data_IF_664746535956
#
_entry.id   IF_664746535956
#
_cell.length_a   1.000
_cell.length_b   1.000
_cell.length_c   1.000
_cell.angle_alpha   90.00
_cell.angle_beta   90.00
_cell.angle_gamma   90.00
#
_symmetry.space_group_name_H-M   'P 1'
#
loop_
_entity.id
_entity.type
_entity.pdbx_description
1 polymer ?
#
# COMPACT_ATOMS: atom_id res chain seq x y z
N UNK A 1 -39.76 45.70 -23.27
CA UNK A 1 -38.68 45.64 -22.15
C UNK A 1 -38.79 46.61 -20.95
N UNK A 2 -39.30 46.30 -19.79
CA UNK A 2 -39.53 47.34 -18.91
C UNK A 2 -37.96 47.76 -17.81
N UNK A 3 -38.02 48.93 -17.90
CA UNK A 3 -37.09 49.51 -17.03
C UNK A 3 -37.54 50.09 -15.83
N UNK A 4 -37.61 49.18 -14.82
CA UNK A 4 -38.02 49.30 -13.49
C UNK A 4 -36.75 51.02 -13.53
N UNK A 5 -37.32 51.97 -13.13
CA UNK A 5 -36.42 52.91 -12.40
C UNK A 5 -37.06 53.38 -11.51
N UNK A 6 -36.72 52.96 -10.22
CA UNK A 6 -36.61 53.01 -9.15
C UNK A 6 -36.20 54.56 -7.93
N UNK A 7 -36.81 55.23 -8.40
CA UNK A 7 -36.33 56.81 -7.93
C UNK A 7 -36.21 56.72 -6.62
N UNK A 8 -35.02 55.98 -6.11
CA UNK A 8 -34.29 56.11 -4.33
C UNK A 8 -34.22 57.65 -3.89
N UNK A 9 -34.24 58.15 -2.90
CA UNK A 9 -33.95 59.42 -2.67
C UNK A 9 -32.37 58.92 -2.26
N UNK A 10 -31.96 60.06 -1.79
CA UNK A 10 -30.26 60.51 -1.85
C UNK A 10 -29.78 60.01 -0.79
N UNK A 11 -31.12 59.82 0.29
CA UNK A 11 -30.72 59.40 1.36
C UNK A 11 -30.57 57.62 1.68
N UNK A 12 -31.53 56.92 0.77
CA UNK A 12 -31.52 55.74 0.81
C UNK A 12 -30.01 54.96 -0.01
N UNK A 13 -29.39 55.78 -1.01
CA UNK A 13 -28.48 55.90 -1.47
C UNK A 13 -26.92 55.67 -0.54
N UNK A 14 -26.54 56.45 0.22
CA UNK A 14 -25.58 57.11 0.97
C UNK A 14 -26.38 55.49 1.91
N UNK A 15 -27.37 55.54 2.53
CA UNK A 15 -27.47 54.15 3.21
C UNK A 15 -27.12 53.13 3.18
N UNK A 16 -27.45 52.96 1.66
CA UNK A 16 -26.86 51.33 0.72
C UNK A 16 -25.59 51.60 1.06
N UNK A 17 -25.12 52.23 0.45
CA UNK A 17 -23.79 52.29 -0.30
C UNK A 17 -22.86 52.20 1.45
N UNK A 18 -22.98 52.44 2.10
CA UNK A 18 -22.79 52.45 3.86
C UNK A 18 -22.39 51.53 3.95
N UNK A 19 -23.57 50.49 3.95
CA UNK A 19 -23.34 48.88 4.55
C UNK A 19 -23.24 47.93 3.20
N UNK A 20 -23.44 48.18 2.51
CA UNK A 20 -23.16 47.24 1.18
C UNK A 20 -21.40 46.91 0.68
N UNK A 21 -20.45 48.01 1.28
CA UNK A 21 -18.98 48.09 0.74
C UNK A 21 -18.67 47.65 2.13
N UNK A 22 -19.07 47.80 3.74
CA UNK A 22 -18.47 46.77 4.39
C UNK A 22 -19.44 44.74 4.62
N UNK A 23 -20.17 44.87 3.69
CA UNK A 23 -20.91 43.95 3.75
C UNK A 23 -19.92 42.97 2.44
N UNK A 24 -19.61 43.65 1.41
CA UNK A 24 -18.61 42.66 0.06
C UNK A 24 -17.20 42.59 0.72
N UNK A 25 -16.93 43.22 1.86
CA UNK A 25 -15.84 43.45 2.31
C UNK A 25 -15.65 42.40 3.40
N UNK A 26 -16.71 41.69 4.11
CA UNK A 26 -16.74 41.05 4.78
C UNK A 26 -17.12 39.66 4.21
N UNK A 27 -17.77 39.27 3.34
CA UNK A 27 -17.94 38.47 2.27
C UNK A 27 -16.91 38.33 1.34
N UNK A 28 -15.92 39.31 0.82
CA UNK A 28 -14.43 38.39 -0.01
C UNK A 28 -13.61 38.16 1.77
N UNK A 29 -13.97 38.73 2.30
CA UNK A 29 -12.61 38.22 3.62
C UNK A 29 -13.03 36.70 4.03
N UNK A 30 -14.37 36.48 4.18
CA UNK A 30 -14.46 34.97 3.99
C UNK A 30 -14.48 34.03 3.29
N UNK A 31 -14.73 34.54 2.18
CA UNK A 31 -14.24 33.19 0.94
C UNK A 31 -12.85 33.38 1.01
N UNK A 32 -12.00 34.35 1.43
CA UNK A 32 -10.53 34.36 1.11
C UNK A 32 -10.21 33.35 2.39
N UNK A 33 -10.65 33.38 3.76
CA UNK A 33 -10.62 32.51 4.89
C UNK A 33 -11.06 31.24 4.31
N UNK A 34 -11.82 30.76 3.58
CA UNK A 34 -12.45 29.57 3.32
C UNK A 34 -11.61 29.11 2.34
N UNK A 35 -10.84 29.53 1.32
CA UNK A 35 -9.65 29.41 0.57
C UNK A 35 -8.44 28.58 1.55
N UNK A 36 -7.88 29.48 2.12
CA UNK A 36 -7.04 29.49 3.02
C UNK A 36 -7.45 28.12 3.93
N UNK A 37 -8.18 28.27 4.94
CA UNK A 37 -8.70 26.89 5.69
C UNK A 37 -8.72 25.20 4.50
N UNK A 38 -9.76 25.48 2.75
CA UNK A 38 -9.40 24.25 2.04
C UNK A 38 -8.04 24.18 1.85
N UNK A 39 -7.41 25.20 1.84
CA UNK A 39 -5.66 24.54 1.49
C UNK A 39 -4.82 24.13 2.42
N UNK A 40 -5.02 24.49 3.39
CA UNK A 40 -4.39 23.52 5.10
C UNK A 40 -4.87 22.28 5.37
N UNK A 41 -6.57 21.80 4.69
CA UNK A 41 -6.99 20.94 5.07
C UNK A 41 -6.57 19.94 4.28
N UNK A 42 -6.35 20.10 3.05
CA UNK A 42 -5.56 19.34 1.94
C UNK A 42 -4.38 19.31 2.05
N UNK A 43 -3.31 19.89 2.01
CA UNK A 43 -2.02 19.60 2.72
C UNK A 43 -1.91 18.29 4.14
N UNK A 44 -2.40 18.96 4.87
CA UNK A 44 -2.46 18.29 6.01
C UNK A 44 -3.27 16.69 5.57
N UNK A 45 -3.88 16.62 4.94
CA UNK A 45 -4.26 15.12 4.28
C UNK A 45 -3.63 14.45 3.36
N UNK A 46 -2.91 15.03 2.72
CA UNK A 46 -1.56 14.73 1.63
C UNK A 46 -0.34 14.50 2.60
N UNK A 47 0.27 15.23 3.69
CA UNK A 47 0.97 14.76 4.25
C UNK A 47 0.88 13.43 5.23
N UNK A 48 -0.78 13.35 6.04
CA UNK A 48 -1.02 12.43 6.72
C UNK A 48 -1.27 11.02 5.84
N UNK A 49 -1.03 11.30 4.11
CA UNK A 49 -1.49 10.12 3.36
C UNK A 49 0.23 9.49 3.02
N UNK A 50 0.79 10.79 2.96
CA UNK A 50 2.40 10.27 2.53
C UNK A 50 3.20 9.57 3.84
N UNK A 51 2.62 9.82 4.59
CA UNK A 51 3.15 9.31 5.62
C UNK A 51 2.71 8.22 6.35
N UNK A 52 1.41 7.64 6.02
CA UNK A 52 0.83 6.45 5.80
C UNK A 52 1.52 5.22 4.55
N UNK A 53 1.84 6.28 3.70
CA UNK A 53 2.03 5.64 2.87
C UNK A 53 4.02 5.15 2.90
N UNK A 54 4.38 5.98 3.48
CA UNK A 54 5.85 5.69 4.18
C UNK A 54 6.22 4.35 5.29
N UNK A 55 5.33 4.71 6.20
CA UNK A 55 5.35 3.91 7.19
C UNK A 55 4.69 2.65 6.59
N UNK A 56 3.55 2.60 5.79
CA UNK A 56 3.25 0.82 4.81
C UNK A 56 4.62 0.26 4.01
N UNK A 57 5.21 1.16 3.54
CA UNK A 57 6.63 0.77 2.77
C UNK A 57 7.47 0.30 3.81
N UNK A 58 8.00 1.43 4.72
CA UNK A 58 8.75 0.94 5.72
C UNK A 58 7.98 -1.33 5.95
N UNK A 59 7.39 -0.76 7.00
CA UNK A 59 6.67 -1.98 6.97
C UNK A 59 6.27 -3.72 6.09
N UNK A 60 6.29 -3.19 5.23
CA UNK A 60 6.69 -4.10 4.24
C UNK A 60 7.97 -4.50 3.70
N UNK A 61 8.74 -3.75 3.31
CA UNK A 61 10.03 -3.94 3.14
C UNK A 61 10.63 -4.86 4.81
N UNK A 62 10.71 -4.79 6.09
CA UNK A 62 10.80 -5.03 6.68
C UNK A 62 10.51 -6.51 6.77
N UNK A 63 8.94 -6.52 6.61
CA UNK A 63 8.51 -7.87 6.39
C UNK A 63 8.86 -8.68 5.00
N UNK A 64 9.16 -8.17 4.34
CA UNK A 64 10.25 -8.92 3.20
C UNK A 64 11.60 -9.19 3.75
N UNK A 65 12.01 -8.48 4.06
CA UNK A 65 13.75 -8.80 4.83
C UNK A 65 13.17 -9.91 5.24
N UNK A 66 12.74 -10.02 6.75
CA UNK A 66 12.22 -10.91 7.74
C UNK A 66 12.16 -12.43 7.12
N UNK A 67 10.84 -12.63 5.77
CA UNK A 67 10.93 -13.37 5.15
C UNK A 67 12.30 -13.78 4.55
N UNK A 68 13.01 -13.35 3.91
CA UNK A 68 14.65 -13.29 3.77
C UNK A 68 14.86 -13.96 4.42
N UNK A 69 15.17 -13.57 5.65
CA UNK A 69 16.46 -14.05 6.42
C UNK A 69 15.57 -15.39 7.41
N UNK A 70 14.51 -15.93 7.43
CA UNK A 70 13.90 -17.00 7.86
C UNK A 70 14.14 -17.94 6.29
N UNK A 71 14.03 -17.66 5.24
CA UNK A 71 14.26 -18.68 4.16
C UNK A 71 15.28 -18.78 3.76
N UNK A 72 16.23 -18.02 3.67
CA UNK A 72 17.80 -18.11 3.45
C UNK A 72 18.90 -19.17 4.16
N UNK A 73 18.83 -19.55 5.47
CA UNK A 73 19.57 -21.00 5.54
C UNK A 73 18.78 -21.98 5.29
N UNK A 74 17.45 -22.55 5.18
CA UNK A 74 16.92 -23.25 4.79
C UNK A 74 17.42 -23.50 3.16
N UNK A 75 17.28 -22.26 2.63
CA UNK A 75 17.54 -22.71 1.46
C UNK A 75 19.57 -23.21 1.14
N UNK A 76 20.08 -22.46 2.34
CA UNK A 76 21.48 -22.38 2.41
C UNK A 76 22.20 -24.17 2.82
N UNK A 77 21.19 -24.54 3.68
CA UNK A 77 21.24 -26.01 3.88
C UNK A 77 20.79 -26.77 2.88
N UNK A 78 20.18 -26.64 1.56
CA UNK A 78 20.01 -27.27 0.69
C UNK A 78 20.99 -28.22 0.08
N UNK A 79 20.96 -29.59 0.45
CA UNK A 79 22.03 -30.55 -0.17
C UNK A 79 21.85 -30.90 -1.70
N UNK A 80 22.38 -30.05 -2.70
CA UNK A 80 22.81 -30.38 -3.82
C UNK A 80 23.29 -31.89 -4.29
N UNK A 81 23.73 -32.44 -4.01
CA UNK A 81 24.82 -33.74 -4.35
C UNK A 81 22.94 -34.60 -4.18
N UNK A 82 22.59 -34.42 -2.48
CA UNK A 82 21.28 -35.73 -2.52
C UNK A 82 20.07 -35.43 -3.10
N UNK A 83 19.80 -34.02 -3.42
CA UNK A 83 18.93 -33.45 -3.73
C UNK A 83 17.67 -32.91 -2.57
N UNK A 84 18.03 -33.07 -1.31
CA UNK A 84 16.83 -33.28 -0.21
C UNK A 84 17.23 -32.02 0.46
N UNK A 85 16.36 -31.69 1.42
CA UNK A 85 16.68 -30.96 2.53
C UNK A 85 16.71 -31.39 3.79
N UNK A 86 18.17 -31.54 4.29
CA UNK A 86 18.46 -32.32 5.77
C UNK A 86 17.49 -32.33 6.75
N UNK A 87 17.18 -32.85 8.05
CA UNK A 87 16.44 -32.32 8.73
C UNK A 87 16.36 -31.36 9.65
N UNK A 88 17.51 -30.59 9.38
CA UNK A 88 17.64 -29.10 10.09
C UNK A 88 16.73 -28.31 9.67
N UNK A 89 17.30 -28.32 8.15
CA UNK A 89 16.30 -27.63 7.14
C UNK A 89 14.55 -27.61 7.54
N UNK A 90 13.97 -28.59 7.81
CA UNK A 90 12.62 -29.43 7.91
C UNK A 90 11.94 -28.41 9.09
N UNK A 91 13.22 -28.99 9.98
CA UNK A 91 12.83 -28.33 11.64
C UNK A 91 12.85 -26.65 11.46
N UNK A 92 13.89 -26.28 10.95
CA UNK A 92 13.61 -24.49 10.86
C UNK A 92 12.22 -24.43 9.71
N UNK A 93 12.18 -24.85 9.20
CA UNK A 93 10.83 -24.67 8.12
C UNK A 93 9.12 -24.87 9.00
N UNK A 94 9.24 -26.13 9.78
CA UNK A 94 8.24 -26.31 10.36
C UNK A 94 7.99 -25.18 11.68
N UNK A 95 8.99 -24.71 12.08
CA UNK A 95 9.46 -23.80 13.03
C UNK A 95 8.66 -22.23 12.54
N UNK A 96 8.33 -22.16 11.38
CA UNK A 96 7.68 -21.10 10.54
C UNK A 96 6.70 -20.62 10.08
N UNK A 97 5.97 -20.91 11.17
CA UNK A 97 4.21 -20.60 10.67
C UNK A 97 4.18 -19.50 9.65
N UNK A 98 4.98 -18.49 9.27
CA UNK A 98 4.84 -17.97 7.95
C UNK A 98 5.21 -18.66 6.80
N UNK A 99 5.63 -19.35 6.84
CA UNK A 99 6.20 -20.30 5.76
C UNK A 99 5.23 -21.45 5.05
N UNK A 100 4.58 -21.58 4.03
CA UNK A 100 3.82 -22.24 3.58
C UNK A 100 4.03 -23.54 2.64
N UNK A 101 5.06 -23.06 1.96
CA UNK A 101 5.96 -23.63 0.96
C UNK A 101 7.24 -23.13 0.58
N UNK A 102 7.90 -24.07 0.30
CA UNK A 102 9.43 -23.64 0.00
C UNK A 102 10.12 -24.40 -1.53
N UNK A 103 9.64 -24.08 -2.65
CA UNK A 103 10.49 -24.44 -3.67
C UNK A 103 11.80 -24.53 -4.13
N UNK A 104 12.67 -25.08 -4.36
CA UNK A 104 13.96 -25.13 -4.99
C UNK A 104 14.11 -25.34 -6.40
N UNK A 105 14.69 -24.60 -7.21
CA UNK A 105 14.55 -24.72 -8.59
C UNK A 105 16.23 -24.74 -9.47
N UNK A 106 17.02 -25.26 -9.96
CA UNK A 106 17.81 -25.78 -10.73
C UNK A 106 18.08 -24.86 -12.08
N UNK A 107 18.72 -23.50 -12.28
CA UNK A 107 18.93 -23.16 -13.87
C UNK A 107 19.51 -24.13 -14.38
N UNK A 108 19.27 -24.61 -15.46
CA UNK A 108 20.72 -25.19 -16.42
C UNK A 108 21.11 -24.32 -17.17
N UNK A 109 22.12 -25.02 -17.76
CA UNK A 109 22.61 -24.21 -18.61
C UNK A 109 22.35 -24.02 -19.82
N UNK A 110 20.86 -24.20 -20.07
CA UNK A 110 20.01 -24.08 -21.31
C UNK A 110 18.73 -22.86 -21.37
N UNK A 111 19.02 -21.93 -19.79
CA UNK A 111 18.08 -21.06 -19.40
C UNK A 111 16.88 -21.95 -19.09
N UNK A 112 16.48 -23.19 -18.90
CA UNK A 112 15.51 -23.77 -17.97
C UNK A 112 15.71 -23.93 -16.45
N UNK A 113 14.66 -24.21 -16.13
CA UNK A 113 14.48 -24.28 -14.74
C UNK A 113 13.78 -25.83 -14.36
N UNK A 114 15.05 -26.63 -13.88
CA UNK A 114 14.79 -28.05 -13.54
C UNK A 114 14.36 -28.15 -12.13
N UNK A 115 13.12 -28.52 -11.45
CA UNK A 115 12.66 -28.68 -10.35
C UNK A 115 13.55 -29.81 -9.55
N UNK A 116 14.11 -29.12 -8.27
CA UNK A 116 14.66 -30.03 -7.29
C UNK A 116 14.08 -30.72 -5.88
N UNK A 117 13.24 -29.85 -5.69
CA UNK A 117 12.34 -30.23 -3.93
C UNK A 117 11.52 -29.36 -3.72
N UNK A 118 10.59 -29.74 -2.90
CA UNK A 118 9.87 -29.15 -2.48
C UNK A 118 9.41 -29.31 -0.51
N UNK A 119 9.49 -28.12 0.20
CA UNK A 119 8.84 -28.59 1.48
C UNK A 119 7.50 -27.66 1.28
N UNK A 120 6.50 -28.69 2.35
CA UNK A 120 4.98 -27.84 2.57
C UNK A 120 4.76 -27.70 3.71
N UNK A 121 3.70 -27.34 4.47
CA UNK A 121 3.65 -27.00 5.40
C UNK A 121 2.14 -28.22 5.46
N UNK A 122 2.33 -29.20 6.27
CA UNK A 122 1.54 -30.34 6.05
C UNK A 122 -0.01 -29.75 6.57
N UNK A 123 -0.04 -29.00 7.51
CA UNK A 123 -1.02 -28.56 8.19
C UNK A 123 -2.10 -27.89 7.38
N UNK A 124 -1.54 -26.83 6.13
CA UNK A 124 -2.28 -26.71 5.08
C UNK A 124 -2.82 -27.33 3.87
N UNK A 125 -3.96 -28.18 4.01
CA UNK A 125 -4.56 -29.15 2.69
C UNK A 125 -4.60 -28.53 1.27
N UNK A 126 -4.50 -26.89 1.36
CA UNK A 126 -4.90 -26.26 0.03
C UNK A 126 -3.29 -26.55 -0.88
N UNK A 127 -2.16 -26.53 0.33
CA UNK A 127 -0.71 -26.71 -0.47
C UNK A 127 -0.59 -27.59 -1.01
N UNK A 128 -0.92 -28.62 0.00
CA UNK A 128 -0.63 -29.69 -0.19
C UNK A 128 -1.33 -30.61 -1.56
N UNK A 129 -2.44 -30.11 -2.05
CA UNK A 129 -3.31 -30.13 -3.48
C UNK A 129 -2.12 -29.76 -4.69
N UNK A 130 -1.81 -28.45 -4.22
CA UNK A 130 -0.46 -27.70 -5.52
C UNK A 130 0.78 -28.53 -4.98
N UNK A 131 1.13 -29.41 -4.41
CA UNK A 131 2.33 -30.26 -4.97
C UNK A 131 1.66 -31.52 -5.27
N UNK A 132 0.55 -32.17 -5.83
CA UNK A 132 0.15 -33.54 -6.12
C UNK A 132 -0.31 -32.96 -7.71
N UNK A 133 -0.97 -32.05 -7.72
CA UNK A 133 -1.17 -31.82 -9.36
C UNK A 133 -0.04 -31.65 -10.26
N UNK A 134 1.06 -31.32 -9.71
CA UNK A 134 2.07 -30.82 -10.61
C UNK A 134 3.17 -31.86 -10.71
N UNK A 135 2.86 -33.32 -10.20
CA UNK A 135 3.19 -34.96 -10.46
C UNK A 135 2.92 -35.47 -11.78
N UNK A 136 1.76 -34.60 -12.14
CA UNK A 136 1.21 -35.04 -13.58
C UNK A 136 1.63 -34.53 -15.15
N UNK A 137 2.50 -33.71 -14.67
CA UNK A 137 3.43 -32.81 -15.93
C UNK A 137 4.73 -32.66 -16.09
N UNK A 138 4.98 -33.80 -15.19
CA UNK A 138 6.69 -34.21 -15.45
C UNK A 138 6.89 -35.25 -16.35
#
# INVERSE_FOLDING_TARGET
>A
MSQFRVTFSLRYKLLLLLTTIPAVCLALYLLMATELFKKDKIAYVFDSSVAVSRALSVQTRLTVQSLFDAVKPIVESFDYGTRRFPASAEKLFSQSSRLKALRTYLKGKDGKFVFLGTLVDQQDERVVKLSQDQKIFS
#
